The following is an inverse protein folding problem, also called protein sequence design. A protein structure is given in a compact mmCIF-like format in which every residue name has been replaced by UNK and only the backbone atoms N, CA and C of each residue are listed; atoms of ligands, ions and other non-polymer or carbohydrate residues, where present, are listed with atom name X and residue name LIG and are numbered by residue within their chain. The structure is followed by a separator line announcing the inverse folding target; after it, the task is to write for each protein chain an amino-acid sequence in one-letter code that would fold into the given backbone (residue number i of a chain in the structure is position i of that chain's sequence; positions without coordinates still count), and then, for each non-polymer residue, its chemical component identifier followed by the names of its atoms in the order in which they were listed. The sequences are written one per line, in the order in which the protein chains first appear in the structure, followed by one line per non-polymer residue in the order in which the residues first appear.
data_IF_738398381653
#
_entry.id   IF_738398381653
#
_cell.length_a   1.000
_cell.length_b   1.000
_cell.length_c   1.000
_cell.angle_alpha   90.00
_cell.angle_beta   90.00
_cell.angle_gamma   90.00
#
_symmetry.space_group_name_H-M   'P 1'
#
loop_
_entity.id
_entity.type
_entity.pdbx_description
1 polymer ?
#
# COMPACT_ATOMS: atom_id res chain seq x y z
N UNK A 1 31.72 -32.70 -20.23
CA UNK A 1 32.35 -31.48 -21.12
C UNK A 1 31.36 -31.42 -22.49
N UNK A 2 31.49 -30.16 -22.67
CA UNK A 2 30.39 -29.71 -23.80
C UNK A 2 29.79 -30.17 -24.86
N UNK A 3 28.06 -30.10 -24.86
CA UNK A 3 27.70 -29.19 -25.68
C UNK A 3 27.43 -29.92 -27.13
N UNK A 4 26.30 -29.98 -27.76
CA UNK A 4 25.33 -29.65 -28.53
C UNK A 4 23.95 -29.86 -28.74
N UNK A 5 22.90 -29.03 -29.34
CA UNK A 5 23.29 -28.82 -30.62
C UNK A 5 21.65 -27.42 -30.96
N UNK A 6 22.16 -27.14 -31.60
CA UNK A 6 21.25 -26.16 -32.24
C UNK A 6 20.07 -26.63 -32.85
N UNK A 7 18.51 -25.62 -33.17
CA UNK A 7 17.28 -25.83 -34.06
C UNK A 7 16.07 -26.59 -33.36
N UNK A 8 15.21 -25.68 -33.41
CA UNK A 8 14.25 -25.17 -34.90
C UNK A 8 13.30 -24.67 -34.50
N UNK A 9 13.51 -23.03 -35.25
CA UNK A 9 12.05 -22.48 -35.23
C UNK A 9 11.02 -23.49 -36.30
N UNK A 10 9.84 -23.78 -35.81
CA UNK A 10 8.56 -23.85 -36.17
C UNK A 10 7.51 -23.18 -36.09
N UNK A 11 7.16 -21.97 -37.28
CA UNK A 11 5.86 -21.43 -37.15
C UNK A 11 4.47 -22.38 -37.40
N UNK A 12 3.35 -22.12 -36.15
CA UNK A 12 2.70 -22.69 -36.58
C UNK A 12 1.83 -22.32 -36.52
N UNK A 13 0.99 -21.20 -36.89
CA UNK A 13 -0.36 -20.78 -36.83
C UNK A 13 -1.67 -21.78 -37.21
N UNK A 14 -2.34 -22.17 -36.06
CA UNK A 14 -3.68 -22.50 -36.33
C UNK A 14 -4.62 -21.75 -35.51
N UNK A 15 -5.60 -21.34 -36.33
CA UNK A 15 -6.85 -20.86 -35.57
C UNK A 15 -7.62 -21.82 -34.82
N UNK A 16 -7.93 -21.98 -33.74
CA UNK A 16 -8.79 -22.27 -32.80
C UNK A 16 -10.15 -21.57 -31.79
N UNK A 17 -10.95 -20.88 -32.65
CA UNK A 17 -11.85 -20.27 -31.67
C UNK A 17 -12.92 -21.24 -31.45
N UNK A 18 -12.84 -21.96 -30.32
CA UNK A 18 -13.78 -22.26 -29.18
C UNK A 18 -14.12 -21.05 -28.36
N UNK A 19 -15.78 -20.94 -27.96
CA UNK A 19 -16.17 -20.18 -27.03
C UNK A 19 -15.85 -21.24 -25.72
N UNK A 20 -15.06 -20.54 -24.69
CA UNK A 20 -15.37 -20.98 -23.29
C UNK A 20 -15.25 -19.63 -22.75
N UNK A 21 -16.13 -18.79 -22.63
CA UNK A 21 -15.90 -17.88 -21.44
C UNK A 21 -15.85 -18.25 -20.00
N UNK A 22 -14.98 -18.99 -19.65
CA UNK A 22 -14.46 -18.29 -18.31
C UNK A 22 -13.67 -17.77 -18.32
N UNK A 23 -14.44 -16.46 -17.93
CA UNK A 23 -13.87 -15.26 -17.18
C UNK A 23 -13.10 -15.91 -15.93
N UNK A 24 -11.74 -16.21 -16.46
CA UNK A 24 -10.69 -16.74 -14.93
C UNK A 24 -11.23 -15.41 -14.24
N UNK A 25 -12.23 -15.11 -13.28
CA UNK A 25 -12.26 -13.97 -12.39
C UNK A 25 -10.68 -13.65 -12.04
N UNK A 26 -10.29 -13.01 -12.45
CA UNK A 26 -9.21 -12.27 -11.38
C UNK A 26 -9.09 -12.08 -9.84
N UNK A 27 -8.89 -13.40 -9.28
CA UNK A 27 -9.00 -13.34 -7.94
C UNK A 27 -7.84 -12.24 -7.43
N UNK A 28 -8.59 -11.02 -7.22
CA UNK A 28 -7.91 -10.08 -7.25
C UNK A 28 -7.33 -10.66 -5.61
N UNK A 29 -6.30 -11.14 -5.19
CA UNK A 29 -6.07 -11.41 -4.05
C UNK A 29 -5.52 -9.62 -3.25
N UNK A 30 -6.64 -9.22 -2.50
CA UNK A 30 -6.02 -7.48 -1.80
C UNK A 30 -5.47 -8.47 -0.89
N UNK A 31 -3.98 -8.68 -1.02
CA UNK A 31 -2.80 -8.85 -0.09
C UNK A 31 -2.43 -7.49 0.65
N UNK A 32 -3.50 -7.52 1.52
CA UNK A 32 -3.27 -6.26 2.69
C UNK A 32 -1.84 -5.91 3.01
N UNK A 33 -1.19 -4.99 2.49
CA UNK A 33 0.12 -4.66 2.82
C UNK A 33 0.49 -4.68 4.17
N UNK A 34 1.83 -5.13 4.61
CA UNK A 34 1.94 -5.21 6.59
C UNK A 34 1.99 -3.60 6.80
N UNK A 35 2.12 -2.78 6.06
CA UNK A 35 2.22 -1.68 6.53
C UNK A 35 2.08 -0.69 5.04
N UNK A 36 1.43 0.52 5.11
CA UNK A 36 1.05 1.41 4.27
C UNK A 36 0.25 2.44 4.64
N UNK A 37 -0.06 3.48 3.76
CA UNK A 37 -0.96 4.59 3.64
C UNK A 37 -1.77 4.49 2.38
N UNK A 38 -3.12 4.85 2.54
CA UNK A 38 -4.20 5.34 1.68
C UNK A 38 -4.62 7.13 1.66
N UNK A 39 -5.37 7.36 0.89
CA UNK A 39 -6.41 8.22 0.54
C UNK A 39 -7.44 7.83 0.23
N UNK A 40 -8.68 7.98 0.43
CA UNK A 40 -9.75 7.74 -0.52
C UNK A 40 -10.79 8.58 0.04
N UNK A 41 -11.72 8.58 -1.12
CA UNK A 41 -13.07 9.41 -0.97
C UNK A 41 -12.92 10.79 -2.01
N UNK A 42 -14.26 11.46 -2.54
CA UNK A 42 -14.30 12.41 -3.19
C UNK A 42 -14.73 13.71 -2.79
N UNK A 43 -15.75 13.95 -1.47
CA UNK A 43 -16.49 14.76 -0.76
C UNK A 43 -15.62 14.73 0.32
N UNK A 44 -15.59 13.68 1.13
CA UNK A 44 -14.86 13.45 2.42
C UNK A 44 -13.79 12.63 2.05
N UNK A 45 -12.79 12.90 2.16
CA UNK A 45 -11.36 12.78 1.56
C UNK A 45 -10.76 11.85 3.37
N UNK A 46 -11.02 10.59 3.44
CA UNK A 46 -9.90 9.98 4.36
C UNK A 46 -8.60 9.65 4.10
N UNK A 47 -7.83 10.20 5.41
CA UNK A 47 -6.50 9.86 5.11
C UNK A 47 -6.35 8.77 5.79
N UNK A 48 -5.65 7.38 6.08
CA UNK A 48 -5.68 5.85 7.02
C UNK A 48 -4.11 5.94 6.54
N UNK A 49 -3.38 5.19 7.28
CA UNK A 49 -2.26 4.94 7.48
C UNK A 49 -2.32 3.45 8.41
N UNK A 50 -1.27 2.72 8.63
CA UNK A 50 -1.28 1.38 9.13
C UNK A 50 -0.03 0.68 9.12
N UNK A 51 0.01 0.10 10.38
CA UNK A 51 1.39 -0.79 9.96
C UNK A 51 1.54 -2.05 11.00
N UNK A 52 2.55 -3.16 10.57
CA UNK A 52 2.31 -4.41 11.69
C UNK A 52 4.00 -4.35 12.18
N UNK A 53 4.24 -4.32 13.69
CA UNK A 53 5.31 -4.08 14.02
C UNK A 53 6.12 -5.37 13.60
N UNK A 54 5.82 -6.67 13.34
CA UNK A 54 6.29 -8.08 13.39
C UNK A 54 6.99 -7.67 11.67
N UNK A 55 6.61 -7.23 11.22
CA UNK A 55 6.87 -6.83 9.64
C UNK A 55 8.10 -6.11 9.27
N UNK A 56 9.11 -5.89 8.89
CA UNK A 56 10.12 -5.83 8.03
C UNK A 56 9.98 -4.44 7.16
N UNK A 57 10.41 -3.19 6.83
CA UNK A 57 9.99 -2.75 5.98
C UNK A 57 10.85 -3.01 4.81
N UNK A 58 10.20 -2.30 3.23
CA UNK A 58 10.72 -2.87 2.35
C UNK A 58 10.76 -1.15 1.04
N UNK A 59 11.32 -0.50 2.09
CA UNK A 59 10.99 1.14 1.20
C UNK A 59 10.08 1.83 0.86
N UNK A 60 9.20 0.77 0.92
CA UNK A 60 7.65 1.66 0.63
C UNK A 60 7.37 2.86 1.54
N UNK A 61 6.50 3.70 0.81
CA UNK A 61 5.89 4.92 1.39
C UNK A 61 6.97 5.69 2.43
N UNK A 62 8.12 5.76 1.51
CA UNK A 62 9.72 6.29 2.46
C UNK A 62 9.90 5.67 3.29
N UNK A 63 9.74 4.36 3.68
CA UNK A 63 10.16 3.89 5.22
C UNK A 63 11.63 3.87 5.15
N UNK A 64 12.43 3.49 5.86
CA UNK A 64 13.90 2.95 5.88
C UNK A 64 13.67 1.54 5.47
N UNK A 65 14.20 1.29 4.77
CA UNK A 65 14.51 -0.84 4.90
C UNK A 65 14.98 -1.48 5.62
N UNK A 66 14.36 -2.38 6.18
CA UNK A 66 14.45 -3.29 7.23
C UNK A 66 14.41 -2.67 8.81
N UNK A 67 13.29 -2.29 8.85
CA UNK A 67 13.64 -1.50 9.94
C UNK A 67 12.34 -2.25 10.74
N UNK A 68 11.67 -1.68 11.59
CA UNK A 68 9.90 -2.17 12.73
C UNK A 68 9.78 -0.84 12.36
N UNK A 69 8.37 -0.53 12.45
CA UNK A 69 7.90 0.38 12.52
C UNK A 69 7.16 0.47 14.11
N UNK A 70 7.28 1.24 15.26
CA UNK A 70 6.56 1.57 16.53
C UNK A 70 5.50 2.75 16.33
N UNK A 71 5.56 3.42 15.50
CA UNK A 71 4.55 4.26 15.26
C UNK A 71 3.89 5.33 13.96
N UNK A 72 3.31 5.33 13.59
CA UNK A 72 3.17 6.28 12.42
C UNK A 72 1.94 7.09 12.77
N UNK A 73 1.91 8.43 11.70
CA UNK A 73 0.99 9.26 12.16
C UNK A 73 0.43 9.51 10.54
N UNK A 74 -0.72 10.23 10.76
CA UNK A 74 -1.27 10.75 9.40
C UNK A 74 -1.53 12.31 10.26
N UNK A 75 -2.01 13.38 9.01
CA UNK A 75 -1.82 14.64 8.80
C UNK A 75 -2.75 15.09 7.39
N UNK A 76 -3.53 16.01 7.61
CA UNK A 76 -4.10 16.32 6.26
C UNK A 76 -4.24 17.94 6.46
N UNK A 77 -4.14 18.73 5.79
CA UNK A 77 -4.01 20.39 5.20
C UNK A 77 -4.35 20.61 3.83
N UNK A 78 -4.97 21.70 4.55
CA UNK A 78 -6.09 22.22 3.38
C UNK A 78 -5.99 24.03 3.49
N UNK A 79 -5.88 24.72 2.64
CA UNK A 79 -5.76 26.19 2.83
C UNK A 79 -5.17 26.40 4.53
N UNK A 80 -5.61 27.07 5.35
CA UNK A 80 -5.35 27.48 6.77
C UNK A 80 -5.87 25.68 7.87
N UNK A 81 -5.77 25.35 7.06
CA UNK A 81 -6.54 24.11 7.72
C UNK A 81 -5.38 23.14 8.11
N UNK A 82 -5.40 22.19 9.40
CA UNK A 82 -3.99 21.42 10.03
C UNK A 82 -4.78 20.86 10.77
N UNK A 83 -4.88 19.99 10.60
CA UNK A 83 -5.53 18.41 11.38
C UNK A 83 -4.45 17.84 12.88
N UNK A 84 -3.47 18.42 12.73
CA UNK A 84 -1.93 18.37 13.53
C UNK A 84 -1.82 16.89 13.34
N UNK A 85 -0.33 16.28 13.70
CA UNK A 85 -0.09 14.84 13.49
C UNK A 85 -0.89 14.13 14.04
N UNK A 86 -1.86 13.40 13.60
CA UNK A 86 -2.41 12.21 14.27
C UNK A 86 -1.90 11.08 14.67
N UNK A 87 -1.76 10.48 15.62
CA UNK A 87 -0.93 9.38 15.83
C UNK A 87 -1.59 8.18 15.82
N UNK A 88 -0.71 7.01 15.43
CA UNK A 88 -1.51 5.55 15.82
C UNK A 88 -0.62 5.41 17.12
N UNK A 89 -1.82 4.60 18.43
CA UNK A 89 -0.65 3.53 19.59
C UNK A 89 0.47 3.55 19.09
N UNK A 90 1.06 3.27 19.97
CA UNK A 90 2.58 3.08 20.29
C UNK A 90 2.69 1.63 20.35
N UNK A 91 3.76 0.73 19.60
CA UNK A 91 3.82 -0.18 19.70
C UNK A 91 4.78 -0.83 20.80
N UNK A 92 5.09 -1.89 21.62
CA UNK A 92 5.87 -2.39 22.77
C UNK A 92 6.81 -2.81 21.99
N UNK A 93 6.58 -3.81 21.32
CA UNK A 93 7.64 -4.67 20.72
C UNK A 93 7.44 -4.60 19.19
N UNK A 94 8.64 -5.06 19.02
CA UNK A 94 8.70 -5.54 17.17
C UNK A 94 8.17 -6.98 17.12
N UNK A 95 7.57 -7.78 17.89
CA UNK A 95 6.64 -9.02 18.08
C UNK A 95 5.32 -8.96 18.04
N UNK A 96 4.92 -8.35 18.18
CA UNK A 96 3.57 -7.74 18.19
C UNK A 96 2.93 -7.74 16.66
N UNK A 97 2.12 -9.41 16.90
CA UNK A 97 1.60 -9.21 15.06
C UNK A 97 0.22 -8.88 15.31
N UNK A 98 0.16 -7.30 15.45
CA UNK A 98 -1.29 -6.99 14.70
C UNK A 98 -0.99 -5.29 14.36
N UNK A 99 -2.22 -5.46 13.40
CA UNK A 99 -1.96 -3.76 12.81
C UNK A 99 -2.56 -2.92 14.22
N UNK A 100 -1.76 -2.00 13.70
CA UNK A 100 -2.03 -0.51 14.48
C UNK A 100 -2.16 0.49 13.04
N UNK A 101 -3.23 1.45 13.65
CA UNK A 101 -4.14 2.36 12.41
C UNK A 101 -4.24 3.44 12.99
N UNK A 102 -4.19 4.79 12.25
CA UNK A 102 -4.97 5.75 12.40
C UNK A 102 -5.68 6.41 10.93
N UNK A 103 -6.70 6.80 11.44
CA UNK A 103 -7.61 7.86 10.19
C UNK A 103 -7.65 8.74 10.28
N UNK A 104 -8.02 9.33 9.72
CA UNK A 104 -8.58 11.18 9.81
C UNK A 104 -9.41 11.64 8.62
N UNK A 105 -10.58 11.68 8.49
CA UNK A 105 -11.21 12.56 7.48
C UNK A 105 -11.85 13.59 7.90
N UNK A 106 -11.94 14.55 6.38
CA UNK A 106 -12.32 16.46 6.33
C UNK A 106 -12.98 15.89 4.97
N UNK A 107 -14.20 16.99 4.98
CA UNK A 107 -14.94 17.39 4.20
C UNK A 107 -13.55 18.40 3.42
N UNK A 108 -13.79 18.01 1.98
CA UNK A 108 -12.88 18.70 0.78
C UNK A 108 -13.47 20.07 0.48
N UNK A 109 -12.52 20.90 1.03
CA UNK A 109 -13.05 22.41 0.36
C UNK A 109 -13.01 22.33 -0.92
N UNK A 110 -13.86 22.53 -2.33
CA UNK A 110 -13.25 22.43 -4.26
C UNK A 110 -12.68 23.75 -4.54
N UNK A 111 -12.30 24.99 -3.19
CA UNK A 111 -11.65 25.73 -3.74
C UNK A 111 -10.13 25.79 -3.26
N UNK A 112 -9.69 24.68 -2.36
CA UNK A 112 -8.42 24.71 -1.98
C UNK A 112 -7.72 23.21 -2.69
N UNK A 113 -6.67 22.83 -2.68
CA UNK A 113 -6.31 21.69 -2.29
C UNK A 113 -5.68 20.86 -1.18
N UNK A 114 -6.36 19.97 -1.14
CA UNK A 114 -6.06 19.07 0.01
C UNK A 114 -5.01 18.10 -0.06
N UNK A 115 -3.87 18.58 1.01
CA UNK A 115 -2.81 17.26 1.36
C UNK A 115 -2.92 16.35 2.38
N UNK A 116 -2.60 15.23 2.02
CA UNK A 116 -2.51 14.36 3.13
C UNK A 116 -0.73 13.95 3.76
N UNK A 117 -0.17 13.88 4.44
CA UNK A 117 1.07 13.43 4.94
C UNK A 117 0.73 12.41 6.36
N UNK A 118 1.43 11.84 5.98
CA UNK A 118 2.08 10.90 7.09
C UNK A 118 3.62 10.43 7.47
N UNK A 119 3.48 9.34 7.94
CA UNK A 119 5.63 9.69 8.67
C UNK A 119 5.27 8.40 9.94
N UNK A 120 6.72 7.56 9.89
CA UNK A 120 7.08 6.76 10.62
C UNK A 120 8.00 6.54 11.76
N UNK A 121 7.52 6.45 12.75
CA UNK A 121 8.78 5.78 13.82
C UNK A 121 9.54 4.24 14.15
N UNK A 122 10.01 4.57 14.21
CA UNK A 122 10.91 3.14 14.48
C UNK A 122 11.48 2.69 15.53
N UNK A 123 11.62 1.49 15.96
CA UNK A 123 12.07 0.54 17.25
C UNK A 123 13.82 0.98 16.90
#
# INVERSE_FOLDING_TARGET
MKKVTKSLVVWGLAFGLVFGVGTVGAMYVDSKTHNGFYVTGTLKKTAKVWFNPSWETDNSYGMEKGKHVKQAYVRITEGDYDSGRKWTSTAKSKTENKEYSRSITKTNNPAKTMKANYGWRYF
#
